data_IF_021734522778
#
_entry.id   IF_021734522778
#
_cell.length_a   1.000
_cell.length_b   1.000
_cell.length_c   1.000
_cell.angle_alpha   90.00
_cell.angle_beta   90.00
_cell.angle_gamma   90.00
#
_symmetry.space_group_name_H-M   'P 1'
#
loop_
_entity.id
_entity.type
_entity.pdbx_description
1 polymer ?
#
# COMPACT_ATOMS: atom_id res chain seq x y z
N UNK A 1 27.82 4.40 -19.83
CA UNK A 1 26.74 3.43 -19.02
C UNK A 1 26.07 4.51 -17.92
N UNK A 2 27.09 5.60 -17.41
CA UNK A 2 26.48 6.41 -15.98
C UNK A 2 25.44 7.44 -16.57
N UNK A 3 25.28 7.45 -18.03
CA UNK A 3 24.15 8.32 -18.05
C UNK A 3 22.52 7.50 -18.74
N UNK A 4 22.57 6.43 -18.35
CA UNK A 4 21.16 5.55 -18.07
C UNK A 4 21.61 5.53 -17.06
N UNK A 5 22.13 5.39 -15.34
CA UNK A 5 21.74 5.80 -14.63
C UNK A 5 21.40 7.17 -13.78
N UNK A 6 21.69 8.31 -14.57
CA UNK A 6 21.41 9.64 -14.93
C UNK A 6 20.35 9.19 -14.90
N UNK A 7 19.82 9.05 -15.58
CA UNK A 7 18.44 9.10 -16.46
C UNK A 7 17.45 8.54 -15.80
N UNK A 8 17.71 7.22 -15.10
CA UNK A 8 17.00 6.39 -14.29
C UNK A 8 16.21 7.47 -13.09
N UNK A 9 17.72 7.91 -12.54
CA UNK A 9 17.55 8.36 -11.22
C UNK A 9 16.55 9.53 -11.26
N UNK A 10 16.24 10.46 -12.18
CA UNK A 10 15.75 11.96 -12.83
C UNK A 10 14.28 11.34 -13.14
N UNK A 11 13.73 10.24 -13.77
CA UNK A 11 12.77 9.97 -13.76
C UNK A 11 12.14 8.92 -12.39
N UNK A 12 12.90 8.30 -11.51
CA UNK A 12 12.15 8.08 -10.08
C UNK A 12 11.87 9.27 -9.41
N UNK A 13 12.71 10.72 -9.65
CA UNK A 13 12.62 12.08 -8.94
C UNK A 13 11.21 12.19 -8.86
N UNK A 14 11.21 12.14 -10.19
CA UNK A 14 9.37 12.60 -11.10
C UNK A 14 8.14 11.74 -10.73
N UNK A 15 8.92 10.82 -10.40
CA UNK A 15 7.62 10.02 -9.95
C UNK A 15 7.23 10.16 -8.66
N UNK A 16 8.63 10.41 -7.92
CA UNK A 16 8.19 10.41 -6.04
C UNK A 16 8.16 11.99 -5.43
N UNK A 17 7.61 12.68 -6.90
CA UNK A 17 7.32 14.16 -6.17
C UNK A 17 5.90 14.04 -5.77
N UNK A 18 5.29 14.50 -4.41
CA UNK A 18 4.17 14.24 -4.02
C UNK A 18 3.43 15.62 -4.40
N UNK A 19 3.28 16.30 -5.01
CA UNK A 19 2.83 17.52 -5.36
C UNK A 19 2.15 18.18 -3.58
N UNK A 20 3.18 18.98 -3.19
CA UNK A 20 2.58 19.22 -1.64
C UNK A 20 2.05 20.83 -1.65
N UNK A 21 0.85 20.30 -2.51
CA UNK A 21 -0.14 21.61 -2.46
C UNK A 21 -1.74 21.38 -2.59
N UNK A 22 -1.64 22.01 -1.20
CA UNK A 22 -3.07 21.90 -0.65
C UNK A 22 -3.35 21.11 0.79
N UNK A 23 -2.22 22.45 1.74
CA UNK A 23 -2.74 22.04 2.76
C UNK A 23 -3.86 23.10 2.88
N UNK A 24 -5.09 22.55 2.51
CA UNK A 24 -6.36 23.10 2.77
C UNK A 24 -6.77 24.05 4.60
N UNK A 25 -6.70 25.35 4.36
CA UNK A 25 -7.10 25.84 6.03
C UNK A 25 -7.99 25.28 6.36
N UNK A 26 -8.01 24.43 7.73
CA UNK A 26 -8.79 24.08 8.55
C UNK A 26 -9.36 25.14 9.42
N UNK A 27 -11.00 25.78 8.67
CA UNK A 27 -11.60 26.60 9.36
C UNK A 27 -11.98 26.22 10.42
N UNK A 28 -11.78 26.26 11.90
CA UNK A 28 -12.33 25.95 13.43
C UNK A 28 -14.09 26.15 13.10
N UNK A 29 -14.82 24.90 13.60
CA UNK A 29 -16.28 25.07 13.41
C UNK A 29 -16.99 26.11 14.62
N UNK A 30 -17.50 27.64 14.20
CA UNK A 30 -18.30 28.21 14.97
C UNK A 30 -19.10 27.03 16.10
N UNK A 31 -18.45 27.57 17.09
CA UNK A 31 -19.90 27.04 18.52
C UNK A 31 -20.96 27.31 18.53
N UNK A 32 -21.75 26.03 17.84
CA UNK A 32 -23.33 26.05 17.60
C UNK A 32 -23.73 25.23 19.72
N UNK A 33 -24.45 26.75 19.91
CA UNK A 33 -25.36 25.98 21.34
C UNK A 33 -26.13 24.53 20.89
N UNK A 34 -26.24 23.68 22.05
CA UNK A 34 -27.21 22.97 21.82
C UNK A 34 -28.40 22.87 21.72
N UNK A 35 -28.96 22.12 20.41
CA UNK A 35 -30.43 21.89 20.65
C UNK A 35 -30.93 20.54 21.72
N UNK A 36 -32.05 21.40 21.88
CA UNK A 36 -33.04 19.98 22.94
C UNK A 36 -32.90 18.90 22.06
N UNK A 37 -32.61 17.46 22.51
CA UNK A 37 -32.54 16.04 21.98
C UNK A 37 -33.91 15.84 21.52
N UNK A 38 -33.87 15.13 20.26
CA UNK A 38 -35.08 14.28 20.01
C UNK A 38 -35.15 12.89 20.50
N UNK A 39 -35.87 12.11 21.04
CA UNK A 39 -35.43 11.04 21.87
C UNK A 39 -35.73 10.18 19.96
N UNK A 40 -34.29 9.86 19.80
CA UNK A 40 -33.69 9.19 18.67
C UNK A 40 -34.08 7.65 18.67
N UNK A 41 -34.80 7.17 18.57
CA UNK A 41 -34.99 5.37 18.17
C UNK A 41 -33.29 5.32 17.86
N UNK A 42 -33.63 3.75 18.15
CA UNK A 42 -31.87 2.95 18.08
C UNK A 42 -31.04 3.64 16.29
N UNK A 43 -29.95 3.62 17.11
CA UNK A 43 -29.43 4.61 15.73
C UNK A 43 -28.68 3.13 14.78
N UNK A 44 -28.23 3.66 13.59
CA UNK A 44 -28.41 3.01 12.47
C UNK A 44 -27.03 2.14 12.81
N UNK A 45 -26.20 0.54 12.83
CA UNK A 45 -24.72 0.22 13.27
C UNK A 45 -24.22 0.68 12.88
N UNK A 46 -22.76 1.52 13.87
CA UNK A 46 -21.65 2.12 12.85
C UNK A 46 -20.89 1.19 12.46
N UNK A 47 -21.20 1.98 11.49
CA UNK A 47 -19.91 1.93 10.10
C UNK A 47 -19.21 2.69 9.70
N UNK A 48 -17.97 2.93 9.29
CA UNK A 48 -16.80 3.37 9.31
C UNK A 48 -17.06 4.21 7.99
N UNK A 49 -17.09 5.87 7.92
CA UNK A 49 -17.47 6.12 6.75
C UNK A 49 -16.39 5.98 5.05
N UNK A 50 -15.52 5.24 5.37
CA UNK A 50 -15.38 4.20 4.84
C UNK A 50 -15.75 2.47 4.39
N UNK A 51 -16.88 2.32 5.18
CA UNK A 51 -17.17 1.07 4.75
C UNK A 51 -17.84 0.69 3.43
N UNK A 52 -17.02 0.18 2.49
CA UNK A 52 -17.00 -0.43 1.67
C UNK A 52 -18.07 -1.81 1.97
N UNK A 53 -19.16 -1.94 1.51
CA UNK A 53 -20.20 -2.95 2.07
C UNK A 53 -19.91 -4.28 1.38
N UNK A 54 -19.16 -3.56 -0.06
CA UNK A 54 -19.11 -5.05 -1.40
C UNK A 54 -17.71 -4.96 -1.26
N UNK A 55 -17.90 -6.44 -1.48
CA UNK A 55 -16.33 -7.21 -2.27
C UNK A 55 -15.93 -6.50 -3.20
N UNK A 56 -14.53 -5.44 -3.59
CA UNK A 56 -13.88 -4.73 -4.18
C UNK A 56 -12.94 -5.75 -5.03
N UNK A 57 -13.76 -6.49 -6.52
CA UNK A 57 -13.23 -7.02 -7.37
C UNK A 57 -12.27 -6.73 -8.11
N UNK A 58 -10.77 -6.95 -7.51
CA UNK A 58 -9.86 -6.39 -8.10
C UNK A 58 -9.33 -6.83 -9.49
N UNK A 59 -10.28 -7.68 -10.49
CA UNK A 59 -9.88 -8.07 -11.87
C UNK A 59 -11.04 -7.06 -12.51
N UNK A 60 -12.08 -6.52 -11.77
CA UNK A 60 -12.67 -5.01 -12.50
C UNK A 60 -12.62 -3.87 -12.42
N UNK A 61 -11.80 -3.41 -11.92
CA UNK A 61 -11.01 -2.57 -11.36
C UNK A 61 -9.30 -1.68 -12.10
N UNK A 62 -9.97 -1.14 -12.75
CA UNK A 62 -8.74 -0.86 -13.37
C UNK A 62 -7.83 -0.21 -13.07
N UNK A 63 -8.14 0.44 -11.79
CA UNK A 63 -6.84 0.57 -11.32
C UNK A 63 -6.16 -0.41 -10.43
N UNK A 64 -6.75 -1.21 -10.07
CA UNK A 64 -5.66 -2.42 -9.41
C UNK A 64 -4.74 -3.49 -10.63
N UNK A 65 -5.20 -3.12 -12.00
CA UNK A 65 -4.65 -3.89 -13.00
C UNK A 65 -3.16 -3.72 -12.99
N UNK A 66 -2.17 -2.30 -12.71
CA UNK A 66 -0.92 -2.58 -12.63
C UNK A 66 -0.39 -3.26 -11.36
N UNK A 67 -1.05 -3.33 -10.70
CA UNK A 67 -0.53 -3.98 -9.46
C UNK A 67 -0.60 -5.38 -9.40
N UNK A 68 -1.74 -5.76 -10.02
CA UNK A 68 -2.26 -7.00 -9.85
C UNK A 68 -1.08 -8.31 -11.17
N UNK A 69 -0.67 -7.40 -12.42
CA UNK A 69 0.33 -7.36 -13.36
C UNK A 69 1.50 -7.38 -12.36
N UNK A 70 1.88 -6.70 -11.33
CA UNK A 70 3.44 -6.66 -10.99
C UNK A 70 3.13 -8.19 -10.02
N UNK A 71 1.84 -8.27 -9.16
CA UNK A 71 2.24 -9.53 -8.74
C UNK A 71 1.94 -11.00 -9.39
N UNK A 72 1.39 -10.90 -10.77
CA UNK A 72 1.84 -12.03 -11.03
C UNK A 72 3.11 -12.19 -11.53
N UNK A 73 3.55 -11.35 -12.51
CA UNK A 73 5.27 -11.64 -12.19
C UNK A 73 5.88 -12.09 -11.42
N UNK A 74 5.42 -11.16 -10.17
CA UNK A 74 6.87 -11.55 -8.79
C UNK A 74 6.44 -13.11 -8.83
N UNK A 75 5.12 -13.53 -8.98
CA UNK A 75 4.79 -15.44 -8.72
C UNK A 75 5.73 -15.77 -9.73
N UNK A 76 5.53 -15.93 -11.20
CA UNK A 76 5.94 -16.74 -12.37
C UNK A 76 7.80 -16.65 -12.02
N UNK A 77 8.52 -15.38 -11.30
CA UNK A 77 9.66 -15.28 -10.92
C UNK A 77 10.20 -16.02 -9.83
N UNK A 78 9.04 -16.40 -8.75
CA UNK A 78 9.34 -17.39 -7.43
C UNK A 78 9.12 -18.78 -7.79
N UNK A 79 8.45 -18.88 -9.12
CA UNK A 79 8.07 -20.28 -9.66
C UNK A 79 9.46 -20.81 -10.63
N UNK A 80 9.53 -19.57 -11.05
CA UNK A 80 10.82 -20.25 -11.93
C UNK A 80 12.30 -20.37 -11.25
N UNK A 81 12.19 -19.25 -10.11
CA UNK A 81 13.74 -19.46 -9.22
C UNK A 81 13.22 -20.95 -8.21
N UNK A 82 12.12 -21.21 -7.90
CA UNK A 82 12.13 -22.23 -6.99
C UNK A 82 12.91 -23.58 -7.82
N UNK A 83 11.93 -23.47 -9.23
CA UNK A 83 12.01 -24.37 -10.22
C UNK A 83 13.95 -24.64 -10.81
N UNK A 84 14.54 -23.61 -10.97
CA UNK A 84 16.14 -23.27 -11.26
C UNK A 84 16.88 -23.53 -9.76
N UNK A 85 16.23 -23.37 -8.66
CA UNK A 85 16.65 -23.97 -7.31
C UNK A 85 17.20 -25.40 -7.68
N UNK A 86 17.73 -26.33 -8.52
CA UNK A 86 18.07 -27.80 -7.97
C UNK A 86 18.79 -28.06 -6.83
N UNK A 87 18.26 -28.51 -5.24
CA UNK A 87 19.26 -28.13 -4.52
C UNK A 87 20.48 -29.18 -4.67
N UNK A 88 21.22 -28.84 -5.48
CA UNK A 88 22.70 -29.44 -5.13
C UNK A 88 23.66 -28.67 -5.02
N UNK A 89 23.54 -27.97 -3.65
CA UNK A 89 24.66 -27.56 -2.27
C UNK A 89 24.13 -28.25 -1.11
N UNK A 90 25.25 -28.42 -0.46
CA UNK A 90 25.25 -29.23 0.74
C UNK A 90 25.21 -27.45 2.05
N UNK A 91 24.50 -27.80 3.02
CA UNK A 91 25.20 -27.62 4.03
C UNK A 91 24.19 -26.27 4.46
N UNK A 92 23.63 -26.03 6.06
CA UNK A 92 22.48 -25.13 6.64
C UNK A 92 23.25 -24.07 6.81
N UNK A 93 23.79 -23.07 6.26
CA UNK A 93 24.38 -21.76 7.21
C UNK A 93 23.58 -20.74 7.59
N UNK A 94 22.97 -21.69 9.11
CA UNK A 94 22.89 -21.01 10.55
C UNK A 94 23.71 -19.80 10.52
N UNK A 95 23.14 -18.76 10.75
CA UNK A 95 23.52 -18.02 11.41
C UNK A 95 23.88 -17.41 13.02
N UNK A 96 24.97 -17.51 13.61
CA UNK A 96 25.42 -17.49 14.76
C UNK A 96 25.06 -16.15 15.12
N UNK A 97 24.03 -16.02 15.66
CA UNK A 97 24.16 -14.56 16.40
C UNK A 97 25.13 -14.21 17.58
N UNK A 98 25.85 -14.22 17.36
CA UNK A 98 26.99 -13.40 18.83
C UNK A 98 26.25 -12.58 19.24
N UNK A 99 25.00 -12.62 20.70
CA UNK A 99 25.18 -11.57 21.48
C UNK A 99 26.86 -10.89 21.72
N UNK A 100 26.91 -9.86 22.06
CA UNK A 100 27.70 -9.06 22.62
C UNK A 100 27.52 -8.44 23.78
N UNK A 101 27.99 -9.42 24.76
CA UNK A 101 28.05 -8.28 26.29
C UNK A 101 28.51 -7.11 26.69
#
# INVERSE_FOLDING_TARGET
MLDLIRSLLVWVGLLASPSRRRRATAHPPGTMPPAPFPEWGPLPAHRSPYGLNTLLDGTSTVTVRPYLAAHEQRRRRHELTAVSLRPDLPGPCWIERTEVA
#
